data_IF_861812822207
#
_entry.id   IF_861812822207
#
_cell.length_a   1.000
_cell.length_b   1.000
_cell.length_c   1.000
_cell.angle_alpha   90.00
_cell.angle_beta   90.00
_cell.angle_gamma   90.00
#
_symmetry.space_group_name_H-M   'P 1'
#
loop_
_entity.id
_entity.type
_entity.pdbx_description
1 polymer ?
#
# COMPACT_ATOMS: atom_id res chain seq x y z
N UNK A 1 7.36 36.27 -42.01
CA UNK A 1 7.71 36.27 -40.90
C UNK A 1 6.17 35.45 -40.11
N UNK A 2 5.22 36.18 -40.01
CA UNK A 2 4.19 35.46 -39.48
C UNK A 2 3.54 34.19 -39.42
N UNK A 3 3.70 33.39 -40.88
CA UNK A 3 3.00 32.37 -41.22
C UNK A 3 3.80 31.33 -40.65
N UNK A 4 5.27 31.48 -40.32
CA UNK A 4 6.45 30.50 -40.05
C UNK A 4 6.37 30.59 -38.34
N UNK A 5 5.97 30.91 -37.70
CA UNK A 5 5.92 31.51 -36.48
C UNK A 5 4.40 30.25 -36.10
N UNK A 6 3.55 30.45 -36.73
CA UNK A 6 2.23 30.14 -36.98
C UNK A 6 1.91 28.35 -37.27
N UNK A 7 2.93 27.41 -37.85
CA UNK A 7 3.41 26.25 -37.78
C UNK A 7 3.23 25.49 -36.64
N UNK A 8 4.63 25.95 -36.09
CA UNK A 8 4.67 25.33 -34.43
C UNK A 8 4.17 25.60 -33.57
N UNK A 9 3.17 26.22 -33.48
CA UNK A 9 1.85 26.44 -32.72
C UNK A 9 0.75 25.66 -32.69
N UNK A 10 0.11 25.38 -33.96
CA UNK A 10 -0.82 24.18 -34.82
C UNK A 10 0.36 23.23 -34.29
N UNK A 11 1.12 22.91 -34.06
CA UNK A 11 2.05 21.17 -34.12
C UNK A 11 1.99 21.31 -31.82
N UNK A 12 2.03 22.44 -31.73
CA UNK A 12 1.77 22.09 -30.17
C UNK A 12 0.40 22.17 -29.67
N UNK A 13 -0.05 23.22 -30.36
CA UNK A 13 -1.48 22.25 -29.87
C UNK A 13 -2.23 21.57 -30.56
N UNK A 14 -2.17 20.72 -31.39
CA UNK A 14 -2.80 19.42 -31.71
C UNK A 14 -2.21 18.88 -31.04
N UNK A 15 -0.74 18.24 -30.68
CA UNK A 15 0.15 17.57 -29.61
C UNK A 15 -1.16 17.65 -28.19
N UNK A 16 -1.12 19.16 -27.73
CA UNK A 16 -1.56 18.92 -26.29
C UNK A 16 -3.52 18.57 -26.45
N UNK A 17 -3.81 18.58 -27.63
CA UNK A 17 -5.52 18.26 -27.80
C UNK A 17 -5.04 16.95 -27.84
N UNK A 18 -4.18 15.68 -28.91
CA UNK A 18 -4.03 14.70 -28.89
C UNK A 18 -4.09 14.04 -27.10
N UNK A 19 -2.75 14.84 -26.84
CA UNK A 19 -2.91 13.80 -24.65
C UNK A 19 -4.14 14.01 -24.35
N UNK A 20 -4.47 15.37 -24.25
CA UNK A 20 -5.75 15.45 -23.21
C UNK A 20 -7.09 14.16 -24.06
N UNK A 21 -7.07 13.99 -25.54
CA UNK A 21 -7.85 13.02 -25.53
C UNK A 21 -7.41 11.52 -25.03
N UNK A 22 -6.28 10.94 -25.26
CA UNK A 22 -5.67 9.78 -24.40
C UNK A 22 -6.02 9.78 -23.19
N UNK A 23 -5.63 11.18 -21.94
CA UNK A 23 -6.08 11.33 -20.79
C UNK A 23 -7.56 11.05 -20.97
N UNK A 24 -8.33 11.94 -21.51
CA UNK A 24 -9.67 11.39 -21.54
C UNK A 24 -10.21 10.02 -21.65
N UNK A 25 -9.84 9.76 -22.69
CA UNK A 25 -9.70 7.84 -23.04
C UNK A 25 -9.77 6.90 -21.24
N UNK A 26 -8.78 7.68 -20.44
CA UNK A 26 -8.39 6.77 -19.40
C UNK A 26 -9.95 6.41 -18.68
N UNK A 27 -10.48 7.77 -18.40
CA UNK A 27 -11.87 8.13 -17.51
C UNK A 27 -12.94 7.58 -18.39
N UNK A 28 -13.13 7.75 -19.70
CA UNK A 28 -14.23 6.46 -20.36
C UNK A 28 -14.28 5.44 -20.36
N UNK A 29 -12.72 4.63 -20.06
CA UNK A 29 -12.55 3.52 -19.58
C UNK A 29 -12.59 2.76 -18.33
N UNK A 30 -13.13 3.67 -17.71
CA UNK A 30 -13.51 3.32 -16.18
C UNK A 30 -15.07 2.96 -15.98
N UNK A 31 -15.26 1.45 -15.68
CA UNK A 31 -16.87 1.62 -15.33
C UNK A 31 -17.18 1.89 -14.03
N UNK A 32 -18.08 2.01 -13.80
CA UNK A 32 -18.89 2.31 -12.41
C UNK A 32 -19.07 0.82 -11.71
N UNK A 33 -18.95 0.56 -10.33
CA UNK A 33 -18.75 0.01 -9.60
C UNK A 33 -20.12 -0.18 -8.59
N UNK A 34 -21.04 -1.49 -8.78
CA UNK A 34 -21.41 -1.63 -7.47
C UNK A 34 -21.34 -2.27 -6.42
N UNK A 35 -21.20 -1.58 -4.98
CA UNK A 35 -20.64 -2.64 -4.18
C UNK A 35 -21.45 -2.87 -3.01
N UNK A 36 -21.10 -3.62 -2.36
CA UNK A 36 -21.92 -4.84 -1.69
C UNK A 36 -22.36 -3.88 0.40
N UNK A 37 -21.10 -3.21 0.25
CA UNK A 37 -21.13 -2.54 1.50
C UNK A 37 -20.79 -3.13 2.53
N UNK A 38 -20.01 -2.64 3.80
CA UNK A 38 -18.95 -3.46 4.52
C UNK A 38 -19.90 -4.32 5.30
N UNK A 39 -19.17 -5.42 5.46
CA UNK A 39 -19.68 -6.67 6.35
C UNK A 39 -18.81 -6.70 7.13
N UNK A 40 -19.30 -6.67 8.72
CA UNK A 40 -18.10 -7.53 9.61
C UNK A 40 -17.61 -8.50 9.54
N UNK A 41 -16.17 -9.19 9.89
CA UNK A 41 -16.04 -10.39 10.13
C UNK A 41 -16.94 -11.34 11.12
N UNK A 42 -17.31 -12.19 10.62
CA UNK A 42 -17.80 -13.24 11.72
C UNK A 42 -17.75 -14.32 11.45
N UNK A 43 -17.64 -15.87 12.50
CA UNK A 43 -17.55 -17.08 12.85
C UNK A 43 -17.64 -17.41 13.80
N UNK A 44 -17.34 -19.00 13.85
CA UNK A 44 -16.98 -19.78 15.00
C UNK A 44 -15.76 -19.75 15.39
N UNK A 45 -14.77 -19.72 14.19
CA UNK A 45 -13.07 -19.78 14.11
C UNK A 45 -12.54 -18.40 14.68
N UNK A 46 -11.44 -18.61 14.56
CA UNK A 46 -10.32 -17.16 15.42
C UNK A 46 -9.32 -18.11 14.30
N UNK A 47 -9.26 -16.95 13.28
CA UNK A 47 -7.49 -17.19 12.43
C UNK A 47 -6.39 -16.29 13.17
N UNK A 48 -5.62 -16.96 13.52
CA UNK A 48 -4.38 -16.52 14.11
C UNK A 48 -3.27 -16.32 12.90
N UNK A 49 -2.66 -15.59 12.58
CA UNK A 49 -1.45 -15.24 11.20
C UNK A 49 -0.46 -15.53 11.87
N UNK A 50 0.02 -15.87 13.29
CA UNK A 50 1.47 -16.34 14.33
C UNK A 50 1.36 -17.41 14.94
N UNK A 51 0.00 -17.81 14.66
CA UNK A 51 -0.27 -19.73 14.91
C UNK A 51 0.82 -20.56 14.91
N UNK A 52 1.98 -20.58 13.92
CA UNK A 52 2.89 -21.51 13.24
C UNK A 52 4.39 -20.79 13.32
N UNK A 53 4.28 -19.99 13.74
CA UNK A 53 5.71 -18.57 13.41
C UNK A 53 6.71 -19.74 13.90
N UNK A 54 8.06 -19.11 13.79
CA UNK A 54 9.09 -19.59 14.37
C UNK A 54 10.00 -18.15 14.35
N UNK A 55 10.29 -18.10 15.83
CA UNK A 55 10.96 -16.50 16.20
C UNK A 55 12.11 -16.81 15.66
N UNK A 56 12.94 -17.65 15.14
CA UNK A 56 14.38 -17.44 14.23
C UNK A 56 13.90 -16.82 12.94
N UNK A 57 12.82 -17.18 12.39
CA UNK A 57 12.97 -16.82 11.05
C UNK A 57 12.41 -15.41 10.22
N UNK A 58 12.71 -14.28 11.47
CA UNK A 58 12.20 -12.93 11.06
C UNK A 58 13.40 -12.20 10.34
N UNK A 59 12.39 -11.82 9.27
CA UNK A 59 13.64 -11.34 7.95
C UNK A 59 12.88 -9.87 7.94
N UNK A 60 14.24 -9.02 8.09
CA UNK A 60 13.58 -7.40 7.47
C UNK A 60 13.66 -7.01 6.09
N UNK A 61 12.14 -6.25 5.78
CA UNK A 61 11.88 -6.33 4.48
C UNK A 61 11.63 -4.84 4.01
N UNK A 62 12.13 -3.94 3.49
CA UNK A 62 11.23 -2.91 2.66
C UNK A 62 10.74 -2.49 1.39
N UNK A 63 9.68 -2.41 0.93
CA UNK A 63 9.23 -2.46 -0.53
C UNK A 63 8.62 -1.28 -0.71
N UNK A 64 9.31 0.14 0.01
CA UNK A 64 9.13 1.26 -0.86
C UNK A 64 10.47 2.02 -0.35
N UNK A 65 10.96 2.16 -1.21
CA UNK A 65 12.60 3.31 -1.79
C UNK A 65 12.40 3.80 -3.25
N UNK A 66 12.88 4.57 -3.62
CA UNK A 66 12.56 5.01 -5.49
C UNK A 66 14.22 5.16 -5.05
N UNK A 67 14.50 5.14 -6.54
CA UNK A 67 16.00 5.14 -7.36
C UNK A 67 15.74 5.93 -8.15
N UNK A 68 17.07 6.61 -9.07
CA UNK A 68 17.24 7.00 -10.46
C UNK A 68 16.28 6.26 -11.30
N UNK A 69 15.00 6.90 -11.61
CA UNK A 69 14.36 6.31 -12.65
C UNK A 69 13.92 7.56 -13.75
N UNK A 70 13.25 7.30 -14.89
CA UNK A 70 13.02 8.10 -15.89
C UNK A 70 14.12 9.16 -15.84
N UNK A 71 15.74 9.23 -16.29
CA UNK A 71 16.41 9.66 -16.43
C UNK A 71 16.43 10.55 -14.94
N UNK A 72 15.92 10.59 -13.91
CA UNK A 72 15.96 11.59 -12.75
C UNK A 72 14.87 12.21 -12.59
N UNK A 73 14.07 12.02 -13.28
CA UNK A 73 12.92 13.21 -13.54
C UNK A 73 11.86 13.26 -12.45
N UNK A 74 11.99 11.74 -11.75
CA UNK A 74 11.14 11.23 -10.41
C UNK A 74 12.34 11.56 -9.02
N UNK A 75 11.52 11.15 -7.99
CA UNK A 75 12.20 11.10 -6.71
C UNK A 75 12.93 10.10 -6.63
N UNK A 76 13.92 9.97 -5.89
CA UNK A 76 15.12 9.03 -5.82
C UNK A 76 15.75 9.64 -6.65
N UNK A 77 16.29 10.75 -7.44
CA UNK A 77 16.94 10.85 -8.53
C UNK A 77 18.74 10.53 -8.43
N UNK A 78 19.03 10.65 -6.92
CA UNK A 78 20.48 10.84 -6.34
C UNK A 78 20.44 9.17 -5.99
N UNK A 79 19.79 8.25 -5.82
CA UNK A 79 19.73 6.89 -5.57
C UNK A 79 20.56 5.71 -6.60
N UNK A 80 21.18 5.17 -6.55
CA UNK A 80 21.59 4.47 -7.16
C UNK A 80 21.16 2.93 -6.53
N UNK A 81 20.68 1.85 -7.20
CA UNK A 81 20.50 0.81 -6.38
C UNK A 81 21.53 -0.25 -5.94
N UNK A 82 22.93 0.40 -5.78
CA UNK A 82 24.12 -0.15 -4.79
C UNK A 82 24.06 0.65 -4.07
N UNK A 83 23.59 1.91 -3.78
CA UNK A 83 24.02 2.88 -2.70
C UNK A 83 22.39 2.27 -1.87
N UNK A 84 21.45 2.32 -2.46
CA UNK A 84 20.12 1.35 -1.40
C UNK A 84 20.43 0.02 -1.19
N UNK A 85 21.17 -0.96 -1.61
CA UNK A 85 21.56 -2.10 -1.29
C UNK A 85 22.54 -1.83 0.02
N UNK A 86 23.29 -0.81 -0.16
CA UNK A 86 24.54 -0.81 1.07
C UNK A 86 24.12 0.04 1.96
N UNK A 87 23.05 0.75 1.73
CA UNK A 87 22.37 1.18 2.94
C UNK A 87 21.29 0.59 3.91
N UNK A 88 20.94 -0.12 3.36
CA UNK A 88 20.05 -1.02 3.82
C UNK A 88 20.73 -2.47 4.52
N UNK A 89 21.86 -2.86 3.67
CA UNK A 89 22.67 -3.58 4.37
C UNK A 89 23.26 -3.44 5.54
N UNK A 90 23.64 -1.85 5.97
CA UNK A 90 24.29 -1.55 6.88
C UNK A 90 23.34 -1.25 8.10
N UNK A 91 21.72 -1.15 7.83
CA UNK A 91 20.38 -1.15 7.81
C UNK A 91 19.91 -2.12 8.48
N UNK A 92 20.52 -3.60 8.33
CA UNK A 92 20.17 -5.30 8.56
C UNK A 92 19.31 -5.48 8.20
N UNK A 93 18.77 -4.47 7.07
CA UNK A 93 17.93 -5.34 6.20
C UNK A 93 18.53 -6.81 5.26
N UNK A 94 17.29 -8.13 5.66
CA UNK A 94 17.28 -9.27 4.44
C UNK A 94 17.68 -8.68 3.11
N UNK A 95 16.49 -7.52 2.67
CA UNK A 95 16.27 -7.32 1.22
C UNK A 95 15.48 -6.09 1.40
N UNK A 96 15.92 -5.28 0.09
CA UNK A 96 15.01 -4.12 -0.08
C UNK A 96 14.41 -4.17 -1.79
N UNK A 97 13.34 -3.82 -1.54
CA UNK A 97 12.52 -4.28 -3.36
C UNK A 97 12.40 -2.16 -3.51
N UNK A 98 13.39 -1.94 -4.56
CA UNK A 98 13.46 -0.81 -5.16
C UNK A 98 11.63 -0.46 -6.13
N UNK A 99 11.09 0.25 -5.20
CA UNK A 99 9.60 0.46 -6.05
C UNK A 99 9.60 1.41 -7.20
N UNK A 100 10.63 1.78 -8.06
CA UNK A 100 10.32 2.61 -8.48
C UNK A 100 8.90 3.32 -9.40
N UNK A 101 8.25 5.01 -9.15
CA UNK A 101 7.19 5.18 -10.03
C UNK A 101 6.91 4.40 -10.99
N UNK A 102 5.83 3.60 -12.02
CA UNK A 102 5.60 3.14 -12.86
C UNK A 102 6.71 2.58 -13.74
N UNK A 103 7.70 1.53 -12.96
CA UNK A 103 8.39 1.29 -13.23
C UNK A 103 9.08 -0.09 -12.25
N UNK A 104 9.16 -1.67 -13.35
CA UNK A 104 10.09 -2.49 -12.71
C UNK A 104 10.99 -2.50 -11.98
N UNK A 105 11.97 -2.27 -10.84
CA UNK A 105 13.33 -2.10 -11.25
C UNK A 105 14.01 -3.33 -11.40
N UNK A 106 14.73 -3.64 -11.92
CA UNK A 106 15.40 -5.04 -12.46
C UNK A 106 16.66 -5.64 -11.50
N UNK A 107 17.04 -5.08 -10.80
CA UNK A 107 18.22 -4.79 -9.92
C UNK A 107 18.47 -5.89 -9.21
N UNK A 108 19.36 -6.90 -9.41
CA UNK A 108 19.57 -8.16 -8.44
C UNK A 108 18.15 -9.18 -9.12
N UNK A 109 17.59 -8.63 -10.38
CA UNK A 109 16.77 -10.18 -10.94
C UNK A 109 17.35 -11.68 -10.94
N UNK A 110 18.63 -11.78 -10.95
CA UNK A 110 19.59 -13.10 -11.03
C UNK A 110 18.87 -13.74 -9.13
N UNK A 111 18.87 -12.41 -8.49
CA UNK A 111 18.89 -13.25 -6.80
C UNK A 111 17.84 -14.12 -6.42
N UNK A 112 17.55 -15.38 -5.77
CA UNK A 112 16.56 -16.00 -5.53
C UNK A 112 15.69 -15.12 -4.80
N UNK A 113 16.06 -14.12 -3.72
CA UNK A 113 15.29 -12.82 -2.67
C UNK A 113 15.05 -11.98 -4.01
N UNK A 114 14.89 -11.48 -4.81
CA UNK A 114 14.63 -10.93 -5.95
C UNK A 114 12.92 -10.43 -5.62
N UNK A 115 12.11 -9.80 -5.72
CA UNK A 115 11.11 -9.90 -5.45
C UNK A 115 10.71 -8.37 -6.37
N UNK A 116 10.25 -8.71 -7.80
CA UNK A 116 9.54 -7.58 -9.02
C UNK A 116 8.58 -6.74 -8.38
N UNK A 117 9.22 -5.59 -7.63
CA UNK A 117 8.00 -4.58 -7.23
C UNK A 117 8.16 -2.95 -7.97
N UNK A 118 7.21 -1.89 -7.92
CA UNK A 118 7.11 -0.69 -8.30
C UNK A 118 5.76 0.50 -7.63
N UNK A 119 6.26 1.17 -7.35
CA UNK A 119 5.08 2.48 -7.29
C UNK A 119 3.71 2.66 -8.12
N UNK A 120 2.94 2.42 -8.42
CA UNK A 120 2.04 2.34 -9.41
C UNK A 120 1.12 3.92 -8.92
N UNK A 121 0.60 4.19 -9.93
CA UNK A 121 0.39 6.00 -9.78
C UNK A 121 0.71 7.14 -10.01
N UNK A 122 0.47 8.02 -10.88
CA UNK A 122 0.95 9.12 -10.98
C UNK A 122 -0.07 10.59 -10.98
N UNK A 123 -1.18 9.98 -10.73
CA UNK A 123 -1.93 11.31 -10.19
C UNK A 123 -1.94 11.94 -9.23
N UNK A 124 -2.28 13.40 -9.22
CA UNK A 124 -2.13 15.04 -8.86
C UNK A 124 -2.28 14.65 -6.66
N UNK A 125 -3.24 13.44 -6.74
CA UNK A 125 -3.51 13.63 -5.49
C UNK A 125 -3.09 12.07 -4.74
N UNK A 126 -2.17 11.49 -5.40
CA UNK A 126 -0.72 10.61 -4.56
C UNK A 126 -1.82 9.96 -4.38
N UNK A 127 -3.06 9.13 -4.76
CA UNK A 127 -3.49 7.29 -4.36
C UNK A 127 -2.80 6.55 -5.14
N UNK A 128 -1.54 6.37 -4.84
CA UNK A 128 -0.77 5.16 -5.28
C UNK A 128 -0.51 3.87 -4.53
N UNK A 129 0.09 3.05 -5.41
CA UNK A 129 0.07 1.50 -4.65
C UNK A 129 1.21 0.88 -4.92
N UNK A 130 1.71 0.04 -4.00
CA UNK A 130 2.89 -0.99 -4.37
C UNK A 130 2.73 -2.02 -4.74
N UNK A 131 3.10 -2.74 -5.55
CA UNK A 131 2.63 -3.65 -7.09
C UNK A 131 3.85 -4.47 -6.08
N UNK A 132 3.64 -5.35 -5.60
CA UNK A 132 4.80 -6.42 -4.92
C UNK A 132 4.70 -7.80 -6.01
N UNK A 133 5.75 -8.79 -6.32
CA UNK A 133 5.82 -9.64 -7.39
C UNK A 133 5.19 -9.53 -8.55
N UNK A 134 5.22 -7.97 -8.85
CA UNK A 134 4.66 -7.46 -10.09
C UNK A 134 5.18 -8.20 -11.78
N UNK A 135 4.33 -8.77 -12.35
CA UNK A 135 4.89 -9.73 -13.74
C UNK A 135 4.77 -8.31 -14.92
N UNK A 136 3.49 -7.08 -14.45
CA UNK A 136 4.36 -5.94 -16.15
C UNK A 136 3.32 -4.66 -14.78
N UNK A 137 4.27 -4.19 -15.32
CA UNK A 137 3.80 -2.40 -15.23
C UNK A 137 2.02 -2.49 -15.44
N UNK A 138 1.28 -2.00 -14.92
CA UNK A 138 0.24 -1.10 -15.55
C UNK A 138 -0.14 0.28 -16.13
N UNK A 139 0.18 0.88 -17.27
CA UNK A 139 0.38 1.82 -17.54
C UNK A 139 -1.61 3.08 -17.40
N UNK A 140 -2.26 2.55 -16.97
CA UNK A 140 -3.69 3.14 -17.20
C UNK A 140 -3.62 3.52 -15.38
N UNK A 141 -4.18 4.90 -15.66
CA UNK A 141 -4.49 5.37 -14.01
C UNK A 141 -4.38 7.10 -14.47
N UNK A 142 -5.47 7.12 -13.68
CA UNK A 142 -6.08 8.82 -13.57
C UNK A 142 -5.40 10.23 -13.02
N UNK A 143 -5.13 10.92 -14.00
CA UNK A 143 -3.85 12.19 -13.83
C UNK A 143 -4.75 12.96 -12.63
N UNK A 144 -6.09 13.69 -13.24
CA UNK A 144 -6.80 14.27 -11.88
C UNK A 144 -7.36 13.19 -10.85
N UNK A 145 -8.72 13.71 -10.57
CA UNK A 145 -9.49 12.73 -9.85
C UNK A 145 -9.79 11.46 -9.89
N UNK A 146 -10.00 10.76 -8.57
CA UNK A 146 -10.54 9.36 -8.87
C UNK A 146 -11.92 8.79 -8.07
N UNK A 147 -12.88 8.58 -8.75
CA UNK A 147 -14.34 8.27 -7.59
C UNK A 147 -13.84 6.87 -7.23
N UNK A 148 -14.97 6.58 -5.99
CA UNK A 148 -14.73 5.00 -5.61
C UNK A 148 -14.44 4.20 -6.52
N UNK A 149 -15.16 3.86 -7.68
CA UNK A 149 -15.17 3.07 -9.00
C UNK A 149 -14.03 3.19 -9.58
N UNK A 150 -13.85 4.30 -9.70
CA UNK A 150 -12.04 4.38 -10.35
C UNK A 150 -10.96 3.89 -10.04
N UNK A 151 -11.13 4.23 -8.70
CA UNK A 151 -10.21 3.44 -7.04
C UNK A 151 -10.29 2.10 -7.38
N UNK A 152 -11.20 1.55 -7.29
CA UNK A 152 -11.55 0.24 -7.53
C UNK A 152 -11.03 -0.66 -8.89
N UNK A 153 -11.37 0.13 -9.84
CA UNK A 153 -10.52 -0.07 -11.35
C UNK A 153 -9.64 -0.48 -11.30
N UNK A 154 -8.89 0.41 -10.72
CA UNK A 154 -7.04 0.63 -10.70
C UNK A 154 -6.65 -0.51 -9.59
N UNK A 155 -7.33 -0.95 -8.38
CA UNK A 155 -7.14 -1.92 -7.53
C UNK A 155 -6.96 -3.52 -8.63
N UNK A 156 -8.27 -3.70 -9.75
CA UNK A 156 -8.40 -4.79 -9.82
C UNK A 156 -7.23 -4.73 -11.08
N UNK A 157 -7.18 -3.99 -11.73
CA UNK A 157 -6.05 -4.00 -12.76
C UNK A 157 -4.61 -4.27 -12.27
N UNK A 158 -4.38 -4.07 -11.51
CA UNK A 158 -3.47 -4.33 -10.82
C UNK A 158 -3.27 -5.70 -9.77
N UNK A 159 -4.06 -6.14 -9.19
CA UNK A 159 -4.40 -7.43 -9.01
C UNK A 159 -4.40 -8.51 -9.66
N UNK A 160 -4.76 -8.15 -10.87
CA UNK A 160 -4.38 -9.12 -12.14
C UNK A 160 -3.07 -8.97 -12.84
N UNK A 161 -1.99 -8.36 -12.40
CA UNK A 161 -0.78 -8.08 -12.82
C UNK A 161 0.23 -8.05 -11.80
N UNK A 162 -0.18 -8.43 -10.16
CA UNK A 162 0.58 -8.11 -9.19
C UNK A 162 -0.09 -9.39 -8.35
N UNK A 163 0.83 -9.92 -7.14
CA UNK A 163 0.23 -11.02 -6.41
C UNK A 163 0.24 -10.33 -5.47
N UNK A 164 0.66 -9.07 -4.80
CA UNK A 164 0.26 -8.39 -3.86
C UNK A 164 0.26 -7.16 -4.00
N UNK A 165 -1.29 -6.42 -3.78
CA UNK A 165 -1.28 -5.04 -3.75
C UNK A 165 -1.47 -4.63 -2.77
N UNK A 166 -0.64 -3.16 -2.37
CA UNK A 166 -0.62 -2.51 -0.99
C UNK A 166 -1.72 -1.29 -1.34
N UNK A 167 -1.91 -0.82 -0.86
CA UNK A 167 -2.33 0.52 -0.60
C UNK A 167 -1.41 1.60 -0.40
N UNK A 168 -0.82 2.42 -0.93
CA UNK A 168 0.40 3.00 -0.19
C UNK A 168 -0.09 4.76 0.74
N UNK A 169 0.44 5.01 1.57
CA UNK A 169 0.64 6.20 1.83
C UNK A 169 -0.72 6.72 2.05
N UNK A 170 -2.10 6.39 2.41
CA UNK A 170 -3.43 6.36 2.51
C UNK A 170 -3.46 7.85 2.25
N UNK A 171 -3.03 8.25 3.55
CA UNK A 171 -3.33 9.92 4.25
C UNK A 171 -2.26 10.86 3.46
N UNK A 172 -1.42 10.29 2.53
CA UNK A 172 -0.93 11.44 1.43
C UNK A 172 -1.76 12.16 0.80
N UNK A 173 -2.15 13.41 0.91
CA UNK A 173 -3.33 13.93 -0.22
C UNK A 173 -4.62 13.78 0.26
N UNK A 174 -4.79 13.02 0.66
CA UNK A 174 -6.69 12.42 0.64
C UNK A 174 -6.18 11.01 -0.63
N UNK A 175 -5.22 10.60 -0.95
CA UNK A 175 -5.48 9.38 -2.09
C UNK A 175 -6.66 8.14 -1.57
N UNK A 176 -6.22 8.16 -0.38
CA UNK A 176 -7.61 7.44 0.10
C UNK A 176 -8.24 8.01 1.13
N UNK A 177 -9.78 8.42 1.14
CA UNK A 177 -10.66 8.54 2.62
C UNK A 177 -10.66 7.13 3.46
N UNK A 178 -11.10 7.32 4.24
CA UNK A 178 -11.76 6.56 5.35
C UNK A 178 -12.86 5.89 4.67
N UNK A 179 -13.82 6.89 4.04
CA UNK A 179 -15.18 6.42 3.54
C UNK A 179 -14.66 5.37 2.38
N UNK A 180 -14.10 5.01 1.83
CA UNK A 180 -13.20 4.42 0.55
C UNK A 180 -13.01 3.21 0.76
N UNK A 181 -12.05 2.80 1.97
CA UNK A 181 -11.59 1.96 3.30
C UNK A 181 -13.00 0.65 2.98
N UNK A 182 -14.23 1.43 3.32
CA UNK A 182 -15.19 0.60 3.63
C UNK A 182 -16.08 -0.31 2.56
N UNK A 183 -15.38 0.45 1.34
CA UNK A 183 -16.05 -0.43 -0.11
C UNK A 183 -14.67 -1.36 -0.94
N UNK A 184 -13.69 -0.21 -0.57
CA UNK A 184 -12.11 -1.35 -1.26
C UNK A 184 -11.96 -2.84 -1.33
N UNK A 185 -11.52 -3.14 -2.47
CA UNK A 185 -11.62 -5.38 -2.35
C UNK A 185 -10.57 -5.24 -3.30
N UNK A 186 -10.17 -6.54 -3.07
CA UNK A 186 -8.94 -7.27 -4.41
C UNK A 186 -7.69 -6.20 -4.13
N UNK A 187 -7.54 -5.67 -2.85
CA UNK A 187 -6.01 -5.56 -1.92
C UNK A 187 -5.51 -6.03 -1.17
N UNK A 188 -4.00 -6.47 -0.75
CA UNK A 188 -3.86 -7.63 0.53
C UNK A 188 -3.36 -6.98 1.55
N UNK A 189 -3.07 -5.23 1.44
CA UNK A 189 -2.19 -4.90 2.17
C UNK A 189 -2.46 -3.76 2.29
N UNK A 190 -2.22 -2.50 3.38
CA UNK A 190 -2.12 -1.22 3.68
C UNK A 190 -0.77 -0.83 4.34
N UNK A 191 0.38 0.02 3.27
CA UNK A 191 1.11 1.03 4.11
C UNK A 191 0.72 1.78 5.01
N UNK A 192 0.41 1.15 6.22
CA UNK A 192 -0.35 1.65 7.44
C UNK A 192 0.86 2.93 7.97
N UNK A 193 2.32 2.45 7.83
CA UNK A 193 3.10 3.17 8.10
C UNK A 193 4.20 3.59 7.40
N UNK A 194 4.20 4.85 7.11
CA UNK A 194 5.58 5.02 6.13
C UNK A 194 6.13 6.09 6.99
N UNK A 195 7.36 6.54 6.30
CA UNK A 195 8.35 7.39 6.88
C UNK A 195 7.27 8.76 7.27
N UNK A 196 6.48 9.26 6.28
CA UNK A 196 5.77 10.40 6.77
C UNK A 196 4.43 10.57 7.32
N UNK A 197 3.86 8.94 7.46
CA UNK A 197 2.53 9.02 6.83
C UNK A 197 2.16 8.20 8.05
N UNK A 198 1.10 8.18 9.06
CA UNK A 198 0.58 6.69 9.88
C UNK A 198 -1.19 7.12 9.05
N UNK A 199 -1.34 6.03 8.68
CA UNK A 199 -2.64 5.71 8.34
C UNK A 199 -3.31 4.33 9.09
N UNK A 200 -2.93 4.70 10.29
CA UNK A 200 -3.71 3.45 10.57
C UNK A 200 -5.12 3.35 11.32
N UNK A 201 -5.77 4.44 10.90
CA UNK A 201 -7.12 4.69 11.13
C UNK A 201 -8.06 4.19 9.83
N UNK A 202 -7.11 4.44 8.49
CA UNK A 202 -7.32 3.21 7.27
C UNK A 202 -7.50 2.07 7.37
N UNK A 203 -6.18 1.59 8.03
CA UNK A 203 -6.37 0.24 8.28
C UNK A 203 -7.55 -0.25 9.11
N UNK A 204 -8.03 0.07 10.72
CA UNK A 204 -9.22 -0.11 11.47
C UNK A 204 -10.46 0.23 10.72
N UNK A 205 -10.61 0.73 9.52
CA UNK A 205 -11.79 0.83 9.01
C UNK A 205 -12.07 -0.51 8.26
N UNK A 206 -10.73 -0.36 7.31
CA UNK A 206 -10.95 -1.56 6.68
C UNK A 206 -11.04 -2.39 7.01
N UNK A 207 -10.53 -3.10 8.08
CA UNK A 207 -10.84 -4.33 9.17
C UNK A 207 -11.69 -4.15 9.66
N UNK A 208 -11.94 -3.11 10.03
CA UNK A 208 -13.82 -2.95 10.70
C UNK A 208 -15.14 -3.42 9.70
N UNK A 209 -14.59 -3.06 7.97
CA UNK A 209 -15.77 -2.84 7.29
C UNK A 209 -15.65 -4.86 6.94
N UNK A 210 -14.76 -5.64 7.30
CA UNK A 210 -14.21 -7.12 7.08
C UNK A 210 -13.50 -7.44 6.24
N UNK A 211 -12.20 -6.37 5.77
CA UNK A 211 -11.60 -7.03 4.51
C UNK A 211 -10.51 -7.34 5.31
N UNK A 212 -9.73 -8.44 5.41
CA UNK A 212 -8.95 -9.33 6.03
C UNK A 212 -7.26 -8.73 4.95
N UNK A 213 -6.74 -7.67 5.49
CA UNK A 213 -6.10 -6.90 5.10
C UNK A 213 -5.08 -6.77 5.88
N UNK A 214 -3.38 -7.02 5.31
CA UNK A 214 -2.29 -6.88 6.72
C UNK A 214 -1.52 -5.12 6.36
N UNK A 215 -0.94 -5.23 7.35
CA UNK A 215 0.19 -4.11 7.93
C UNK A 215 0.91 -4.18 6.94
N UNK A 216 1.39 -2.81 6.15
CA UNK A 216 3.04 -2.91 5.84
C UNK A 216 3.40 -1.62 6.38
N UNK A 217 4.61 -2.06 6.51
CA UNK A 217 5.33 -0.76 7.22
C UNK A 217 6.65 -0.40 6.20
N UNK A 218 6.67 0.81 5.58
CA UNK A 218 8.18 0.96 5.10
C UNK A 218 8.22 2.47 5.06
N UNK A 219 9.76 2.76 4.15
CA UNK A 219 10.32 4.05 4.69
C UNK A 219 9.71 5.03 3.42
N UNK A 220 9.65 4.72 2.32
CA UNK A 220 9.47 5.89 0.96
C UNK A 220 10.66 6.70 1.20
N UNK A 221 11.48 6.18 1.05
CA UNK A 221 12.85 7.19 0.93
C UNK A 221 13.45 7.41 -0.78
N UNK A 222 13.30 8.90 -0.22
CA UNK A 222 13.70 9.23 -1.68
C UNK A 222 15.26 9.79 -1.38
N UNK A 223 15.63 9.72 -0.77
CA UNK A 223 17.35 10.23 -0.56
C UNK A 223 18.09 8.92 0.54
N UNK A 224 18.42 8.20 0.55
CA UNK A 224 19.09 7.12 1.22
C UNK A 224 20.45 7.42 1.99
N UNK A 225 20.61 8.74 1.59
CA UNK A 225 21.92 9.15 2.34
C UNK A 225 21.17 10.35 3.50
N UNK A 226 19.93 10.67 3.53
CA UNK A 226 19.77 11.36 4.44
C UNK A 226 19.05 10.16 5.41
N UNK A 227 19.61 10.78 6.84
CA UNK A 227 19.00 9.51 8.17
C UNK A 227 17.81 9.39 8.61
N UNK A 228 17.12 10.34 8.16
CA UNK A 228 15.24 10.76 8.11
C UNK A 228 14.41 9.87 7.28
N UNK A 229 15.02 9.35 6.39
CA UNK A 229 14.22 8.95 5.53
C UNK A 229 14.34 7.29 5.41
N UNK A 230 15.67 6.70 6.10
CA UNK A 230 15.67 5.29 5.90
C UNK A 230 16.06 4.91 6.94
N UNK A 231 15.24 3.31 7.26
CA UNK A 231 15.75 2.14 8.50
C UNK A 231 14.57 3.12 9.61
N UNK A 232 13.51 3.49 9.50
CA UNK A 232 12.54 3.81 10.65
C UNK A 232 11.14 3.01 10.29
N UNK A 233 10.43 2.87 9.50
CA UNK A 233 9.62 2.37 8.84
C UNK A 233 10.11 0.86 8.48
N UNK A 234 9.38 -0.69 8.86
CA UNK A 234 9.98 -1.80 7.76
C UNK A 234 8.67 -2.58 8.34
N UNK A 235 9.07 -3.81 7.37
CA UNK A 235 7.79 -5.08 7.60
C UNK A 235 8.85 -6.79 7.90
N UNK A 236 8.51 -6.53 9.19
CA UNK A 236 8.84 -8.22 9.41
C UNK A 236 8.63 -9.16 9.51
N UNK A 237 8.59 -10.29 8.54
CA UNK A 237 8.21 -11.45 7.83
C UNK A 237 8.80 -12.35 8.46
N UNK A 238 7.87 -13.33 8.96
CA UNK A 238 8.57 -14.94 9.35
C UNK A 238 8.51 -15.90 8.55
N UNK A 239 9.28 -16.23 7.75
CA UNK A 239 9.78 -16.99 6.59
C UNK A 239 10.81 -18.40 6.88
N UNK A 240 10.58 -19.33 6.44
CA UNK A 240 11.55 -20.09 6.36
C UNK A 240 13.33 -20.22 5.70
N UNK A 241 12.77 -19.21 4.51
CA UNK A 241 14.17 -18.89 3.82
C UNK A 241 13.61 -16.92 3.31
N UNK A 242 14.94 -17.12 2.41
CA UNK A 242 14.99 -15.32 1.42
C UNK A 242 14.39 -15.40 0.36
N UNK A 243 13.76 -16.66 -0.29
CA UNK A 243 13.32 -17.01 -1.35
C UNK A 243 12.01 -16.12 -1.67
N UNK A 244 11.60 -16.15 -2.87
CA UNK A 244 10.70 -14.96 -2.92
C UNK A 244 9.46 -15.99 -3.02
N UNK A 245 9.26 -16.67 -3.25
CA UNK A 245 7.79 -17.55 -3.33
C UNK A 245 7.66 -18.16 -1.71
N UNK A 246 8.51 -17.74 -0.65
CA UNK A 246 8.18 -18.09 0.86
C UNK A 246 8.05 -16.46 1.22
N UNK A 247 8.72 -15.65 0.79
CA UNK A 247 8.31 -14.31 1.80
C UNK A 247 7.37 -13.81 0.81
N UNK A 248 6.34 -13.90 -0.11
CA UNK A 248 5.46 -13.70 -0.89
C UNK A 248 4.02 -14.71 -0.06
N UNK A 249 4.83 -16.04 0.36
CA UNK A 249 3.68 -16.69 1.10
C UNK A 249 3.39 -16.29 2.42
N UNK A 250 4.71 -15.89 2.90
CA UNK A 250 4.14 -15.32 4.50
C UNK A 250 3.24 -14.43 4.22
N UNK A 251 3.68 -13.51 3.70
CA UNK A 251 3.36 -11.44 3.49
C UNK A 251 1.72 -12.48 2.95
N UNK A 252 1.44 -13.11 2.31
CA UNK A 252 0.17 -13.39 2.07
C UNK A 252 -1.04 -13.79 3.10
N UNK A 253 -0.28 -15.09 3.61
CA UNK A 253 -0.88 -15.43 5.24
C UNK A 253 -1.17 -14.80 6.59
N UNK A 254 -0.02 -13.52 6.16
CA UNK A 254 -0.36 -12.41 7.45
C UNK A 254 0.58 -12.48 8.46
N UNK A 255 1.64 -13.87 8.19
CA UNK A 255 2.70 -13.83 9.57
C UNK A 255 3.65 -12.90 9.17
N UNK A 256 3.69 -11.76 9.63
CA UNK A 256 4.51 -10.44 9.08
C UNK A 256 3.77 -9.24 10.39
N UNK A 257 4.66 -8.20 10.44
CA UNK A 257 4.55 -7.20 11.53
C UNK A 257 5.07 -6.08 10.73
N UNK A 258 4.44 -4.80 11.12
CA UNK A 258 4.95 -3.47 10.83
C UNK A 258 5.76 -3.27 12.01
N UNK A 259 6.92 -2.96 11.87
CA UNK A 259 7.79 -2.03 13.14
C UNK A 259 8.02 -0.61 12.66
N UNK A 260 7.80 0.01 13.95
CA UNK A 260 8.24 1.76 13.51
C UNK A 260 9.22 1.90 14.70
N UNK A 261 10.54 2.35 14.26
CA UNK A 261 11.78 2.13 14.80
C UNK A 261 11.74 3.83 15.05
N UNK A 262 12.13 4.01 16.78
CA UNK A 262 11.65 5.16 17.09
C UNK A 262 12.81 6.38 16.05
N UNK A 263 12.20 7.50 15.51
CA UNK A 263 12.81 8.54 14.91
C UNK A 263 13.63 10.01 15.54
N UNK A 264 14.76 9.85 15.64
CA UNK A 264 15.67 10.51 15.85
C UNK A 264 16.07 11.70 15.15
N UNK A 265 15.50 13.07 14.81
CA UNK A 265 15.61 14.18 14.10
C UNK A 265 16.97 14.11 13.48
N UNK A 266 17.53 14.27 12.32
CA UNK A 266 18.94 14.41 11.84
C UNK A 266 20.13 13.71 12.72
N UNK A 267 19.40 11.82 12.68
CA UNK A 267 20.57 11.58 13.44
C UNK A 267 21.76 10.58 12.76
N UNK A 268 22.98 11.27 13.09
CA UNK A 268 24.55 10.22 12.63
C UNK A 268 23.89 8.97 12.13
N UNK A 269 24.06 8.77 10.64
CA UNK A 269 23.81 7.77 9.94
C UNK A 269 24.49 6.37 10.62
N UNK A 270 25.79 6.46 11.11
CA UNK A 270 26.55 5.51 12.05
C UNK A 270 25.74 5.29 13.10
N UNK A 271 24.82 5.84 13.91
CA UNK A 271 24.06 5.80 14.84
C UNK A 271 23.33 5.06 14.94
N UNK A 272 22.52 5.66 13.93
CA UNK A 272 20.99 4.70 13.40
C UNK A 272 21.32 3.39 13.34
N UNK A 273 22.68 2.86 12.35
CA UNK A 273 23.08 2.02 11.99
C UNK A 273 22.97 0.99 13.36
N UNK A 274 23.13 1.24 14.42
CA UNK A 274 23.96 0.64 15.40
C UNK A 274 22.99 0.51 16.56
N UNK A 275 21.66 1.37 16.05
CA UNK A 275 20.62 1.04 16.73
C UNK A 275 19.75 0.32 15.98
N UNK A 276 19.97 0.09 14.58
CA UNK A 276 18.93 -0.54 14.16
C UNK A 276 19.44 -2.27 14.17
N UNK A 277 20.47 -2.48 14.64
CA UNK A 277 21.39 -3.89 14.65
C UNK A 277 19.95 -5.10 15.86
N UNK A 278 19.62 -3.82 17.13
CA UNK A 278 19.10 -5.02 17.97
C UNK A 278 17.73 -4.64 18.12
N UNK A 279 17.20 -4.92 17.48
CA UNK A 279 15.57 -4.56 17.62
C UNK A 279 14.65 -5.49 18.79
N UNK A 280 13.64 -4.82 19.24
CA UNK A 280 12.87 -5.84 19.97
C UNK A 280 11.70 -6.63 18.29
N UNK A 281 11.48 -7.92 18.91
CA UNK A 281 10.96 -8.83 18.33
C UNK A 281 9.68 -10.03 18.87
N UNK A 282 9.06 -10.44 18.10
CA UNK A 282 8.05 -10.96 18.47
C UNK A 282 8.53 -12.35 18.99
N UNK A 283 8.34 -12.94 19.80
CA UNK A 283 8.69 -14.23 20.23
C UNK A 283 7.81 -15.90 20.10
N UNK A 284 6.36 -14.75 20.31
CA UNK A 284 5.00 -15.59 19.97
C UNK A 284 3.97 -15.31 19.93
N UNK A 285 3.22 -15.24 19.48
CA UNK A 285 1.62 -15.00 19.84
C UNK A 285 0.65 -16.49 19.17
N UNK A 286 0.45 -16.70 20.19
CA UNK A 286 -0.52 -18.09 20.21
C UNK A 286 -1.79 -18.21 20.69
N UNK A 287 -2.70 -18.93 20.09
CA UNK A 287 -4.19 -19.07 20.47
C UNK A 287 -4.00 -20.51 21.72
N UNK A 288 -4.95 -19.60 22.54
CA UNK A 288 -5.29 -20.63 23.34
C UNK A 288 -6.82 -21.04 23.93
N UNK A 289 -7.53 -21.41 22.79
CA UNK A 289 -8.76 -21.52 23.09
C UNK A 289 -9.21 -19.89 22.28
N UNK A 290 -9.89 -19.26 22.88
CA UNK A 290 -10.36 -17.79 22.62
C UNK A 290 -9.19 -16.59 23.38
N UNK A 291 -8.18 -17.10 24.16
CA UNK A 291 -7.11 -16.43 24.93
C UNK A 291 -6.01 -16.18 23.93
N UNK A 292 -5.92 -15.09 23.91
CA UNK A 292 -4.56 -14.91 22.81
C UNK A 292 -3.69 -14.46 23.54
N UNK A 293 -2.39 -15.14 23.70
CA UNK A 293 -1.50 -14.87 24.22
C UNK A 293 0.06 -14.35 23.61
N UNK A 294 0.51 -12.91 23.70
CA UNK A 294 1.51 -12.83 22.87
C UNK A 294 3.09 -12.28 24.02
N UNK A 295 4.00 -12.68 22.95
CA UNK A 295 5.71 -12.79 24.18
C UNK A 295 6.03 -11.91 23.26
N UNK A 296 7.65 -11.07 23.41
CA UNK A 296 8.49 -10.23 23.15
C UNK A 296 9.58 -10.71 23.99
N UNK A 297 10.86 -10.67 23.14
CA UNK A 297 11.84 -10.76 24.04
C UNK A 297 12.37 -9.73 24.77
N UNK A 298 12.03 -8.36 24.84
CA UNK A 298 12.33 -6.98 25.08
C UNK A 298 11.16 -6.77 26.46
N UNK A 299 11.39 -6.04 27.28
CA UNK A 299 10.20 -5.51 28.44
C UNK A 299 9.28 -4.49 27.46
N UNK A 300 8.35 -4.94 27.49
CA UNK A 300 7.29 -3.43 26.52
C UNK A 300 6.65 -2.69 27.61
N UNK A 301 6.89 -1.24 27.37
CA UNK A 301 5.99 -0.37 28.02
C UNK A 301 4.51 -0.62 28.46
N UNK A 302 4.56 -0.93 26.86
CA UNK A 302 2.43 -1.08 26.53
C UNK A 302 2.71 -2.73 25.41
N UNK A 303 1.82 -3.30 25.90
CA UNK A 303 0.55 -4.33 25.23
C UNK A 303 -1.17 -3.36 24.75
N UNK A 304 -1.07 -3.04 23.56
CA UNK A 304 -2.33 -2.32 23.26
C UNK A 304 -3.29 -3.42 22.67
N UNK A 305 -4.40 -4.18 22.52
CA UNK A 305 -5.34 -4.43 22.08
C UNK A 305 -6.04 -4.30 21.85
N UNK A 306 -6.33 -4.11 20.09
CA UNK A 306 -7.31 -2.90 19.56
C UNK A 306 -8.41 -4.07 18.61
N UNK A 307 -9.75 -3.69 18.94
CA UNK A 307 -10.71 -4.17 18.13
C UNK A 307 -11.35 -3.05 17.04
N UNK A 308 -12.81 -3.22 17.02
CA UNK A 308 -13.29 -2.44 16.13
C UNK A 308 -13.56 -1.18 15.90
N UNK A 309 -13.09 -0.63 14.76
CA UNK A 309 -12.88 0.84 14.73
C UNK A 309 -11.39 1.63 15.51
N UNK A 310 -10.64 0.69 15.36
CA UNK A 310 -9.42 1.06 16.76
C UNK A 310 -9.68 1.14 17.62
N UNK A 311 -11.02 0.41 18.40
CA UNK A 311 -10.86 0.75 20.07
C UNK A 311 -10.16 0.02 20.98
N UNK A 312 -9.32 0.65 21.83
CA UNK A 312 -8.65 -0.41 22.79
C UNK A 312 -9.35 -0.93 23.45
N UNK A 313 -9.35 -2.45 23.62
CA UNK A 313 -9.84 -3.30 24.36
C UNK A 313 -9.12 -3.67 25.40
N UNK A 314 -7.96 -3.79 25.80
CA UNK A 314 -7.05 -3.85 26.99
C UNK A 314 -6.17 -3.01 26.96
N UNK A 315 -5.02 -2.85 27.86
CA UNK A 315 -4.03 -2.05 27.89
C UNK A 315 -3.10 -3.36 29.45
N UNK A 316 -1.89 -3.78 29.02
CA UNK A 316 -1.32 -4.07 29.80
C UNK A 316 0.34 -3.66 30.20
N UNK A 317 0.74 -3.51 30.52
CA UNK A 317 2.22 -1.77 31.03
C UNK A 317 3.33 -3.00 31.62
N UNK A 318 4.55 -2.29 31.55
CA UNK A 318 5.74 -2.87 31.84
C UNK A 318 6.08 -4.75 32.05
N UNK A 319 6.21 -4.97 30.50
CA UNK A 319 5.91 -6.35 30.56
C UNK A 319 6.18 -7.19 29.57
N UNK A 320 7.10 -8.62 29.47
CA UNK A 320 7.56 -9.32 28.21
C UNK A 320 6.23 -9.86 27.40
N UNK A 321 5.06 -10.26 28.36
CA UNK A 321 4.09 -10.88 27.78
C UNK A 321 2.98 -10.31 28.20
N UNK A 322 1.89 -10.29 27.43
CA UNK A 322 0.25 -9.94 27.69
C UNK A 322 -0.44 -11.37 27.14
N UNK A 323 -1.86 -11.31 27.83
CA UNK A 323 -3.06 -12.27 26.79
C UNK A 323 -4.25 -11.32 27.29
N UNK A 324 -5.06 -11.68 25.93
CA UNK A 324 -6.25 -10.88 25.89
C UNK A 324 -7.30 -12.57 25.34
N UNK A 325 -8.45 -12.38 26.25
CA UNK A 325 -9.84 -13.13 26.07
C UNK A 325 -10.25 -12.65 24.94
N UNK A 326 -10.53 -13.12 23.81
CA UNK A 326 -11.25 -12.57 22.54
C UNK A 326 -12.68 -12.90 23.09
N UNK A 327 -13.51 -12.10 22.88
CA UNK A 327 -14.97 -11.78 23.65
C UNK A 327 -15.81 -12.12 21.81
N UNK A 328 -17.20 -12.69 22.07
CA UNK A 328 -17.97 -13.62 21.42
C UNK A 328 -17.99 -12.03 20.01
N UNK A 329 -18.27 -11.06 20.98
CA UNK A 329 -18.07 -9.74 19.67
C UNK A 329 -17.18 -9.19 19.42
N UNK A 330 -16.30 -9.45 19.40
CA UNK A 330 -14.95 -8.66 18.99
C UNK A 330 -14.43 -9.97 17.75
N UNK A 331 -14.81 -9.23 16.39
CA UNK A 331 -14.97 -9.26 15.02
C UNK A 331 -13.23 -9.74 14.73
N UNK A 332 -12.60 -8.86 15.16
CA UNK A 332 -10.96 -9.10 14.85
C UNK A 332 -10.52 -8.42 15.79
N UNK A 333 -9.04 -9.09 16.68
CA UNK A 333 -8.05 -8.20 17.64
C UNK A 333 -6.78 -8.25 17.15
N UNK A 334 -5.84 -6.75 17.05
CA UNK A 334 -4.89 -6.41 16.72
C UNK A 334 -4.40 -6.17 17.74
N UNK A 335 -2.80 -6.56 18.03
CA UNK A 335 -2.03 -5.70 19.10
C UNK A 335 -0.87 -4.94 18.04
N UNK A 336 -0.47 -3.31 19.28
CA UNK A 336 0.15 -2.59 19.23
C UNK A 336 0.80 -2.56 20.02
N UNK A 337 2.47 -2.73 20.13
CA UNK A 337 3.67 -3.36 21.56
C UNK A 337 4.39 -1.95 21.14
N UNK A 338 4.72 -1.38 22.14
CA UNK A 338 4.95 -0.01 21.86
C UNK A 338 6.20 -0.15 23.31
N UNK A 339 7.69 -0.20 23.19
CA UNK A 339 8.78 -0.36 24.00
C UNK A 339 9.13 1.17 24.63
N UNK A 340 9.88 0.94 25.73
CA UNK A 340 10.82 2.23 26.32
C UNK A 340 10.91 3.04 25.73
N UNK A 341 12.32 2.85 24.63
CA UNK A 341 12.59 3.93 23.72
C UNK A 341 11.14 4.46 22.47
N UNK A 342 10.18 4.03 22.67
CA UNK A 342 8.98 4.62 21.66
C UNK A 342 8.67 4.01 20.60
N UNK A 343 9.98 2.97 20.33
CA UNK A 343 9.40 1.92 19.09
C UNK A 343 8.78 1.12 19.05
N UNK A 344 7.90 0.52 18.40
CA UNK A 344 6.68 -0.25 18.12
C UNK A 344 6.23 -1.47 17.28
N UNK A 345 6.06 -2.17 17.72
CA UNK A 345 5.32 -3.79 16.56
C UNK A 345 4.03 -3.46 16.40
N UNK A 346 3.40 -3.60 15.03
CA UNK A 346 1.96 -3.46 14.79
C UNK A 346 1.70 -4.87 14.50
N UNK A 347 1.83 -5.98 14.90
CA UNK A 347 0.89 -7.30 14.53
C UNK A 347 -0.79 -7.42 13.55
N UNK A 348 -0.50 -8.08 12.61
CA UNK A 348 -1.78 -8.37 12.02
C UNK A 348 -2.55 -9.09 12.84
N UNK A 349 -4.23 -8.63 12.51
CA UNK A 349 -5.21 -9.33 13.53
C UNK A 349 -5.58 -10.78 13.53
N UNK A 350 -5.44 -10.98 14.59
CA UNK A 350 -6.36 -12.07 15.14
C UNK A 350 -7.89 -11.88 14.67
N UNK A 351 -8.13 -12.78 13.40
CA UNK A 351 -9.95 -12.60 12.48
C UNK A 351 -10.77 -13.51 13.33
N UNK A 352 -12.08 -13.37 13.45
CA UNK A 352 -13.07 -14.30 13.21
C UNK A 352 -13.38 -14.36 11.84
N UNK A 353 -13.85 -15.86 11.95
CA UNK A 353 -14.09 -16.53 10.44
C UNK A 353 -15.30 -17.52 9.98
N UNK A 354 -15.45 -18.26 9.13
CA UNK A 354 -16.09 -19.74 8.97
C UNK A 354 -15.87 -20.08 7.77
N UNK A 355 -15.15 -21.03 7.71
CA UNK A 355 -14.83 -22.25 6.28
C UNK A 355 -13.64 -22.30 6.88
N UNK A 356 -12.86 -22.15 6.18
CA UNK A 356 -11.36 -22.54 5.79
C UNK A 356 -9.92 -21.31 6.37
N UNK A 357 -10.66 -20.09 5.74
CA UNK A 357 -9.59 -19.08 5.92
C UNK A 357 -10.55 -17.95 5.95
N UNK A 358 -9.96 -16.57 6.56
CA UNK A 358 -10.96 -15.26 6.53
C UNK A 358 -10.59 -14.85 4.74
N UNK A 359 -11.99 -14.43 4.74
CA UNK A 359 -12.27 -13.87 3.25
C UNK A 359 -13.11 -12.32 3.45
N UNK A 360 -12.77 -11.90 2.48
CA UNK A 360 -13.64 -10.90 2.49
C UNK A 360 -14.99 -11.05 2.07
N UNK A 361 -16.26 -10.52 3.05
CA UNK A 361 -17.49 -10.68 2.11
C UNK A 361 -17.65 -9.45 1.16
N UNK A 362 -17.00 -8.54 1.37
CA UNK A 362 -17.19 -7.33 0.57
C UNK A 362 -16.93 -7.51 -0.95
N UNK A 363 -17.64 -7.21 -1.81
CA UNK A 363 -17.98 -7.26 -3.15
C UNK A 363 -18.03 -5.94 -3.87
N UNK A 364 -17.30 -5.77 -5.09
CA UNK A 364 -17.39 -5.15 -5.84
C UNK A 364 -17.58 -5.70 -7.12
N UNK A 365 -18.77 -5.43 -8.03
CA UNK A 365 -19.33 -5.70 -9.21
C UNK A 365 -19.47 -4.68 -10.28
N UNK A 366 -18.67 -5.21 -11.02
CA UNK A 366 -18.92 -3.83 -12.53
C UNK A 366 -20.64 -3.71 -12.90
N UNK A 367 -21.38 -2.52 -12.34
CA UNK A 367 -22.43 -2.42 -12.99
C UNK A 367 -22.64 -1.95 -14.40
N UNK A 368 -22.95 -2.42 -15.11
CA UNK A 368 -23.28 -2.41 -16.54
C UNK A 368 -24.22 -1.59 -17.06
N UNK A 369 -25.06 -1.41 -16.37
CA UNK A 369 -26.11 -0.52 -16.95
C UNK A 369 -25.65 0.89 -16.57
N UNK A 370 -24.89 1.14 -15.31
CA UNK A 370 -24.81 2.43 -14.58
C UNK A 370 -23.37 2.83 -15.59
N UNK A 371 -22.65 2.20 -16.34
CA UNK A 371 -21.27 2.08 -17.33
C UNK A 371 -21.55 2.58 -18.23
N UNK A 372 -22.66 1.52 -19.41
CA UNK A 372 -23.16 1.80 -20.86
C UNK A 372 -23.88 3.64 -20.28
N UNK A 373 -24.67 3.70 -19.62
CA UNK A 373 -25.32 5.11 -19.43
C UNK A 373 -24.22 6.11 -19.36
N UNK A 374 -23.46 5.86 -18.41
CA UNK A 374 -22.22 6.63 -18.18
C UNK A 374 -21.11 7.24 -19.34
N UNK A 375 -21.27 6.09 -20.27
CA UNK A 375 -20.60 5.80 -21.58
C UNK A 375 -20.98 7.18 -22.28
N UNK A 376 -22.74 6.69 -22.65
CA UNK A 376 -23.38 7.13 -23.42
C UNK A 376 -23.03 8.95 -23.25
N UNK A 377 -23.41 9.14 -21.70
CA UNK A 377 -23.29 10.89 -21.46
C UNK A 377 -21.99 10.78 -22.15
N UNK A 378 -20.78 10.53 -21.71
CA UNK A 378 -19.48 10.87 -22.61
C UNK A 378 -19.77 11.34 -23.88
N UNK A 379 -19.96 10.08 -24.74
CA UNK A 379 -20.02 10.49 -26.25
C UNK A 379 -21.04 11.76 -26.40
N UNK A 380 -22.38 11.57 -25.53
CA UNK A 380 -22.93 12.87 -26.28
C UNK A 380 -22.47 14.38 -25.64
N UNK A 381 -21.86 14.57 -25.13
CA UNK A 381 -20.59 15.44 -24.60
C UNK A 381 -19.99 15.74 -25.45
N UNK A 382 -18.98 14.61 -26.10
CA UNK A 382 -17.71 14.52 -27.19
C UNK A 382 -18.88 15.34 -28.44
N UNK A 383 -20.01 14.47 -29.00
CA UNK A 383 -20.75 14.58 -30.13
C UNK A 383 -20.73 16.14 -30.26
N UNK A 384 -21.70 16.72 -29.05
CA UNK A 384 -22.02 18.22 -28.69
C UNK A 384 -21.14 19.39 -28.98
N UNK A 385 -19.37 18.83 -28.40
CA UNK A 385 -17.95 19.55 -28.66
C UNK A 385 -17.62 19.69 -30.27
N UNK A 386 -18.35 18.91 -30.93
CA UNK A 386 -17.62 18.47 -31.94
C UNK A 386 -18.52 19.23 -32.70
N UNK A 387 -20.11 19.32 -32.28
CA UNK A 387 -21.15 20.22 -33.08
C UNK A 387 -20.89 21.33 -33.08
N UNK A 388 -20.24 22.18 -32.07
CA UNK A 388 -19.73 23.35 -31.92
C UNK A 388 -18.76 24.18 -32.53
N UNK A 389 -17.75 22.57 -32.55
CA UNK A 389 -16.66 23.35 -33.21
C UNK A 389 -16.75 23.29 -34.76
N UNK A 390 -17.39 22.44 -35.49
CA UNK A 390 -17.60 22.55 -36.82
C UNK A 390 -18.27 23.86 -37.04
N UNK A 391 -19.26 24.15 -36.30
CA UNK A 391 -20.22 25.88 -36.48
C UNK A 391 -19.57 26.24 -36.36
N UNK A 392 -18.94 26.61 -34.97
CA UNK A 392 -17.58 27.63 -35.01
C UNK A 392 -16.64 27.71 -36.24
N UNK A 393 -16.19 27.05 -36.78
CA UNK A 393 -15.39 27.42 -38.39
C UNK A 393 -15.98 27.47 -39.45
N UNK A 394 -17.43 26.69 -39.62
CA UNK A 394 -18.01 27.37 -40.52
C UNK A 394 -18.52 28.84 -40.37
N UNK A 395 -19.32 28.90 -39.35
CA UNK A 395 -19.01 31.03 -39.25
C UNK A 395 -17.90 31.63 -39.31
N UNK A 396 -17.08 31.13 -39.54
CA UNK A 396 -15.42 31.83 -39.44
C UNK A 396 -14.96 31.65 -40.93
N UNK A 397 -15.51 30.97 -41.76
CA UNK A 397 -15.23 31.16 -43.20
C UNK A 397 -16.34 31.74 -43.94
N UNK A 398 -17.37 32.29 -43.47
CA UNK A 398 -18.23 32.83 -43.52
C UNK A 398 -18.47 34.46 -43.57
N UNK A 399 -17.68 34.72 -42.91
CA UNK A 399 -16.89 36.06 -42.65
C UNK A 399 -15.15 36.54 -43.15
#
# INVERSE_FOLDING_TARGET
MKKILLVPLKIIRNFFLLLFIVLAGFYVMAPVYEFSGPSQFSGDKLYNPYQNIDSSNWKRYNFQVQSRAWGGITSGSTNSNELIDSIYKRLHFDYVATSDYQKINRHGSKLDKYIPTYEHGYNAFKTHQVCIDAKKVVWTDFIFFQTLSMKQYIIDLLSKNSTIVALAHPTLRNGYKLEDMKYLTNYNMIEALTNMRVSMEHWDVALSSGNPVWVLGDDDAHDVLNSNEVGRRFTIINSPSLKKEDIIKSMLYGSSYAFDLYRHDDEDMEVKFKRAKDIPFLKSALMYGDTLKIEVNNEAAYFNFVGQNGKVLQTNKNTKAANYIIQNNDTYVRTKITFPDSSSIYLNPVIRFSGEKPVSKLSAKIDSRATTGLRIIYFLIALTAVYFYVKRKQNKQKR
#
